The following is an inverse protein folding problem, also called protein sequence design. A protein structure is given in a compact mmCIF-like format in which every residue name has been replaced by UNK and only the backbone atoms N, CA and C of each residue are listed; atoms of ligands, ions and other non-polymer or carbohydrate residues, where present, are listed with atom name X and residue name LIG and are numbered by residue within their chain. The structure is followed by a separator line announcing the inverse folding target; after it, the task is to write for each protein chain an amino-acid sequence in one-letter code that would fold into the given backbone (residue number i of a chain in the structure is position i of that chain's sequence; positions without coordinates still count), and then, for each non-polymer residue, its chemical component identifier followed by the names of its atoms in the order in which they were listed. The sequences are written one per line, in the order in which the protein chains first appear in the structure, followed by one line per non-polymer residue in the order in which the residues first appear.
data_IF_859166337535
#
_entry.id   IF_859166337535
#
_cell.length_a   1.000
_cell.length_b   1.000
_cell.length_c   1.000
_cell.angle_alpha   90.00
_cell.angle_beta   90.00
_cell.angle_gamma   90.00
#
_symmetry.space_group_name_H-M   'P 1'
#
loop_
_entity.id
_entity.type
_entity.pdbx_description
1 polymer ?
#
# COMPACT_ATOMS: atom_id res chain seq x y z
N UNK A 1 64.65 -35.36 -27.17
CA UNK A 1 64.89 -33.69 -27.49
C UNK A 1 62.95 -33.43 -28.45
N UNK A 2 62.39 -32.55 -27.45
CA UNK A 2 61.38 -32.09 -27.99
C UNK A 2 61.05 -30.47 -27.62
N UNK A 3 60.32 -30.06 -28.71
CA UNK A 3 59.56 -28.92 -29.11
C UNK A 3 60.67 -28.03 -29.80
N UNK A 4 59.85 -26.94 -31.22
CA UNK A 4 58.74 -26.19 -30.74
C UNK A 4 57.32 -27.29 -31.95
N UNK A 5 56.14 -27.22 -31.32
CA UNK A 5 54.88 -26.63 -32.48
C UNK A 5 54.61 -25.25 -31.79
N UNK A 6 53.99 -24.41 -32.70
CA UNK A 6 53.54 -23.16 -32.48
C UNK A 6 52.60 -22.96 -31.56
N UNK A 7 52.33 -21.62 -30.88
CA UNK A 7 51.43 -20.87 -30.59
C UNK A 7 50.47 -20.71 -31.87
N UNK A 8 49.06 -21.16 -31.51
CA UNK A 8 48.03 -20.29 -31.53
C UNK A 8 46.95 -20.15 -30.97
N UNK A 9 46.37 -19.46 -30.73
CA UNK A 9 44.37 -19.10 -29.99
C UNK A 9 44.13 -19.93 -28.73
N UNK A 10 44.79 -19.60 -27.95
CA UNK A 10 43.87 -19.68 -27.00
C UNK A 10 43.06 -18.21 -26.31
N UNK A 11 42.75 -16.98 -27.76
CA UNK A 11 42.59 -15.91 -26.79
C UNK A 11 41.30 -15.40 -27.50
N UNK A 12 39.93 -15.92 -27.73
CA UNK A 12 38.19 -15.55 -28.40
C UNK A 12 37.24 -16.32 -27.51
N UNK A 13 37.82 -16.29 -26.17
CA UNK A 13 36.63 -16.86 -25.62
C UNK A 13 35.98 -16.06 -24.16
N UNK A 14 36.89 -14.66 -23.78
CA UNK A 14 36.74 -14.17 -22.76
C UNK A 14 36.15 -12.83 -22.90
N UNK A 15 35.25 -12.23 -24.05
CA UNK A 15 34.95 -11.20 -24.15
C UNK A 15 33.69 -10.62 -24.58
N UNK A 16 32.80 -11.56 -24.24
CA UNK A 16 31.60 -10.83 -24.12
C UNK A 16 30.65 -11.52 -23.29
N UNK A 17 30.69 -11.01 -21.74
CA UNK A 17 29.73 -11.33 -20.85
C UNK A 17 29.40 -9.76 -21.01
N UNK A 18 28.07 -9.62 -21.79
CA UNK A 18 27.36 -8.29 -21.83
C UNK A 18 26.83 -7.58 -21.00
N UNK A 19 27.27 -6.66 -20.40
CA UNK A 19 26.72 -5.73 -19.61
C UNK A 19 25.31 -5.70 -20.15
N UNK A 20 24.50 -6.27 -19.09
CA UNK A 20 23.05 -6.14 -19.36
C UNK A 20 22.70 -4.66 -18.85
N UNK A 21 22.37 -3.86 -19.95
CA UNK A 21 22.35 -2.75 -19.94
C UNK A 21 20.95 -2.59 -19.29
N UNK A 22 20.72 -1.60 -17.97
CA UNK A 22 19.88 -0.96 -17.74
C UNK A 22 18.81 -0.76 -18.44
N UNK A 23 17.88 -1.22 -19.11
CA UNK A 23 16.94 -1.47 -19.96
C UNK A 23 15.96 -0.40 -19.58
N UNK A 24 16.07 0.91 -20.12
CA UNK A 24 15.32 2.47 -19.64
C UNK A 24 13.72 1.79 -19.90
N UNK A 25 13.71 1.16 -20.44
CA UNK A 25 12.35 0.60 -20.54
C UNK A 25 11.59 0.18 -19.65
N UNK A 26 12.40 -1.13 -18.98
CA UNK A 26 11.99 -1.75 -16.85
C UNK A 26 11.84 -0.59 -15.83
N UNK A 27 12.93 0.47 -16.24
CA UNK A 27 12.72 1.89 -15.00
C UNK A 27 12.17 2.98 -15.32
N UNK A 28 11.43 3.27 -16.52
CA UNK A 28 10.64 4.30 -17.05
C UNK A 28 9.42 4.23 -15.93
N UNK A 29 8.65 3.35 -16.18
CA UNK A 29 7.45 2.86 -15.28
C UNK A 29 7.35 3.53 -13.95
N UNK A 30 8.71 3.54 -13.23
CA UNK A 30 9.21 3.99 -11.89
C UNK A 30 9.46 5.00 -11.82
N UNK A 31 10.39 5.60 -13.00
CA UNK A 31 10.40 7.41 -12.84
C UNK A 31 9.60 8.05 -13.01
N UNK A 32 8.33 7.52 -13.93
CA UNK A 32 7.24 8.15 -14.23
C UNK A 32 6.65 8.01 -12.97
N UNK A 33 6.26 7.20 -12.35
CA UNK A 33 5.34 7.19 -10.83
C UNK A 33 6.27 8.18 -10.25
N UNK A 34 7.47 7.76 -9.83
CA UNK A 34 8.06 8.58 -8.87
C UNK A 34 8.09 10.97 -9.23
N UNK A 35 7.75 11.03 -10.72
CA UNK A 35 7.84 12.26 -11.06
C UNK A 35 6.32 12.58 -10.81
N UNK A 36 5.44 11.84 -11.32
CA UNK A 36 3.92 11.96 -10.99
C UNK A 36 3.47 12.03 -9.79
N UNK A 37 4.16 11.31 -8.69
CA UNK A 37 3.60 11.79 -7.21
C UNK A 37 4.76 12.91 -6.63
N UNK A 38 5.79 13.33 -7.22
CA UNK A 38 6.60 14.31 -6.65
C UNK A 38 5.72 15.71 -7.41
N UNK A 39 4.93 15.42 -8.79
CA UNK A 39 4.13 16.28 -9.36
C UNK A 39 3.24 16.92 -8.76
N UNK A 40 2.32 15.99 -7.95
CA UNK A 40 1.20 15.69 -7.10
C UNK A 40 1.53 16.24 -5.94
N UNK A 41 2.60 16.15 -5.20
CA UNK A 41 3.15 16.91 -3.93
C UNK A 41 3.07 18.13 -4.40
N UNK A 42 3.86 18.60 -4.89
CA UNK A 42 4.22 19.98 -5.71
C UNK A 42 3.17 21.03 -5.92
N UNK A 43 2.28 20.24 -6.92
CA UNK A 43 0.55 20.87 -6.90
C UNK A 43 0.13 21.07 -5.70
N UNK A 44 0.40 20.29 -4.57
CA UNK A 44 -0.36 20.38 -3.40
C UNK A 44 -1.40 19.59 -3.25
N UNK A 45 -1.72 18.79 -4.16
CA UNK A 45 -2.50 17.55 -4.26
C UNK A 45 -3.02 17.01 -2.69
N UNK A 46 -2.06 16.84 -2.04
CA UNK A 46 -2.33 16.12 -0.10
C UNK A 46 -2.71 17.03 0.16
N UNK A 47 -3.51 18.06 -0.15
CA UNK A 47 -3.34 19.59 1.28
C UNK A 47 -5.20 19.33 0.55
N UNK A 48 -5.52 19.09 -0.31
CA UNK A 48 -7.03 18.98 -0.93
C UNK A 48 -6.91 17.36 -0.29
N UNK A 49 -6.63 16.46 -0.14
CA UNK A 49 -7.09 15.46 0.89
C UNK A 49 -6.95 15.79 2.18
N UNK A 50 -7.68 16.30 2.98
CA UNK A 50 -7.93 17.13 4.25
C UNK A 50 -9.32 16.61 4.83
N UNK A 51 -9.27 16.54 5.98
CA UNK A 51 -10.60 16.65 6.49
C UNK A 51 -11.21 17.82 6.38
N UNK A 52 -10.61 18.95 6.46
CA UNK A 52 -11.01 20.37 6.44
C UNK A 52 -11.83 20.10 5.00
N UNK A 53 -11.05 19.97 4.00
CA UNK A 53 -11.46 20.54 2.69
C UNK A 53 -12.36 19.25 2.27
N UNK A 54 -12.90 18.34 2.82
CA UNK A 54 -13.90 16.88 2.84
C UNK A 54 -15.07 17.64 3.46
N UNK A 55 -14.84 18.42 4.98
CA UNK A 55 -16.00 18.93 5.39
C UNK A 55 -16.82 20.20 5.23
N UNK A 56 -16.05 21.24 4.34
CA UNK A 56 -16.36 22.32 3.53
C UNK A 56 -17.11 22.08 2.56
N UNK A 57 -16.80 20.77 1.45
CA UNK A 57 -17.47 20.55 0.09
C UNK A 57 -18.24 19.38 0.49
N UNK A 58 -18.52 19.12 1.67
CA UNK A 58 -19.31 17.87 2.17
C UNK A 58 -20.87 17.93 1.18
N UNK A 59 -21.74 19.26 1.34
CA UNK A 59 -23.10 19.47 0.86
C UNK A 59 -22.85 19.42 -0.98
N UNK A 60 -21.89 19.84 -1.27
CA UNK A 60 -21.72 19.69 -2.89
C UNK A 60 -21.12 18.61 -3.27
N UNK A 61 -20.27 17.57 -1.99
CA UNK A 61 -20.19 15.95 -2.69
C UNK A 61 -21.20 15.42 -2.93
N UNK A 62 -22.14 15.48 -1.55
CA UNK A 62 -23.64 14.61 -1.82
C UNK A 62 -24.29 14.71 -2.48
N UNK A 63 -24.25 16.19 -2.98
CA UNK A 63 -25.43 17.03 -3.98
C UNK A 63 -25.07 16.03 -5.48
N UNK A 64 -23.87 15.50 -5.98
CA UNK A 64 -23.21 15.10 -6.57
C UNK A 64 -23.39 13.57 -6.65
N UNK A 65 -22.98 13.12 -5.87
CA UNK A 65 -23.66 11.68 -5.27
C UNK A 65 -24.76 11.67 -5.98
N UNK A 66 -25.70 11.98 -5.06
CA UNK A 66 -27.39 11.54 -4.98
C UNK A 66 -27.47 12.08 -6.60
N UNK A 67 -26.83 12.78 -7.20
CA UNK A 67 -27.25 13.02 -9.28
C UNK A 67 -26.70 12.40 -10.26
N UNK A 68 -25.62 11.45 -9.60
CA UNK A 68 -24.61 10.68 -9.99
C UNK A 68 -23.86 9.58 -9.41
N UNK A 69 -24.84 8.66 -9.36
CA UNK A 69 -23.95 7.57 -8.00
C UNK A 69 -22.90 7.26 -8.65
N UNK A 70 -23.37 6.16 -9.70
CA UNK A 70 -22.91 5.31 -10.38
C UNK A 70 -20.72 6.01 -10.98
N UNK A 71 -21.05 7.13 -11.31
CA UNK A 71 -19.90 8.33 -12.12
C UNK A 71 -19.25 8.55 -10.66
N UNK A 72 -19.97 8.92 -9.80
CA UNK A 72 -19.30 9.48 -8.45
C UNK A 72 -18.32 8.71 -7.48
N UNK A 73 -18.62 7.05 -7.82
CA UNK A 73 -18.42 5.78 -7.23
C UNK A 73 -17.34 5.31 -7.79
N UNK A 74 -17.54 5.39 -9.69
CA UNK A 74 -16.47 5.22 -10.56
C UNK A 74 -15.17 6.03 -10.02
N UNK A 75 -15.00 7.33 -10.30
CA UNK A 75 -14.33 8.27 -9.67
C UNK A 75 -14.12 8.87 -8.31
N UNK A 76 -14.28 7.68 -7.20
CA UNK A 76 -13.73 7.52 -6.26
C UNK A 76 -12.73 6.45 -6.39
N UNK A 77 -13.54 5.39 -6.90
CA UNK A 77 -12.04 4.10 -7.27
C UNK A 77 -10.95 4.67 -8.18
N UNK A 78 -11.09 5.10 -9.30
CA UNK A 78 -10.12 5.74 -9.83
C UNK A 78 -9.07 6.77 -9.21
N UNK A 79 -9.93 7.69 -8.22
CA UNK A 79 -8.52 8.46 -7.62
C UNK A 79 -8.04 7.46 -6.38
N UNK A 80 -8.96 6.48 -6.02
CA UNK A 80 -8.23 5.86 -4.39
C UNK A 80 -6.77 4.48 -5.35
N UNK A 81 -7.38 4.14 -6.81
CA UNK A 81 -6.73 3.48 -7.55
C UNK A 81 -4.90 4.10 -7.68
N UNK A 82 -5.36 5.47 -8.16
CA UNK A 82 -4.31 6.11 -8.23
C UNK A 82 -3.29 6.72 -7.18
N UNK A 83 -3.94 7.16 -6.37
CA UNK A 83 -3.42 7.27 -4.61
C UNK A 83 -2.72 5.94 -4.02
N UNK A 84 -3.05 5.10 -4.17
CA UNK A 84 -2.67 3.51 -3.94
C UNK A 84 -0.81 3.47 -5.16
N UNK A 85 -1.54 3.21 -6.24
CA UNK A 85 -0.85 3.31 -7.45
C UNK A 85 0.48 3.96 -7.28
N UNK A 86 0.64 5.56 -7.00
CA UNK A 86 1.55 6.68 -6.71
C UNK A 86 2.06 6.31 -4.94
N UNK A 87 1.46 5.47 -4.06
CA UNK A 87 2.28 5.54 -2.82
C UNK A 87 1.87 6.64 -2.13
N UNK A 88 1.31 7.64 -2.55
CA UNK A 88 0.85 8.77 -1.72
C UNK A 88 0.02 8.49 -0.37
N UNK A 89 0.53 8.97 0.40
CA UNK A 89 -0.41 8.67 1.97
C UNK A 89 -1.68 9.36 1.88
N UNK A 90 -2.56 9.42 2.77
CA UNK A 90 -3.70 9.68 2.92
C UNK A 90 -4.81 8.67 2.48
N UNK A 91 -4.67 7.45 2.10
CA UNK A 91 -5.25 6.15 2.13
C UNK A 91 -6.73 6.46 3.31
N UNK A 92 -6.41 6.48 4.31
CA UNK A 92 -7.33 6.24 5.19
C UNK A 92 -8.45 7.48 5.43
N UNK A 93 -8.11 8.85 4.68
CA UNK A 93 -9.24 9.64 4.48
C UNK A 93 -9.97 9.57 3.62
N UNK A 94 -9.28 8.92 2.27
CA UNK A 94 -10.23 8.73 1.19
C UNK A 94 -11.18 7.61 1.83
N UNK A 95 -10.94 6.40 2.45
CA UNK A 95 -11.38 5.45 2.68
C UNK A 95 -12.94 6.17 3.98
N UNK A 96 -12.40 6.79 4.57
CA UNK A 96 -13.18 7.77 5.64
C UNK A 96 -13.97 8.16 4.86
N UNK A 97 -14.18 9.12 3.75
CA UNK A 97 -14.91 10.11 2.39
C UNK A 97 -15.38 8.85 2.22
N UNK A 98 -15.11 7.98 1.43
CA UNK A 98 -15.63 6.91 0.83
C UNK A 98 -17.38 6.29 1.89
N UNK A 99 -16.43 6.09 2.97
CA UNK A 99 -17.85 5.86 3.87
C UNK A 99 -18.79 6.89 4.11
N UNK A 100 -18.32 8.47 4.19
CA UNK A 100 -19.38 9.30 4.04
C UNK A 100 -20.20 9.06 3.43
N UNK A 101 -20.31 9.28 1.79
CA UNK A 101 -20.35 9.71 0.53
C UNK A 101 -21.15 8.30 0.31
N UNK A 102 -20.88 7.00 0.19
CA UNK A 102 -21.44 5.82 -0.34
C UNK A 102 -22.03 4.90 0.83
N UNK A 103 -22.04 5.75 1.90
CA UNK A 103 -21.62 4.51 3.49
C UNK A 103 -20.65 3.60 3.67
N UNK A 104 -20.48 2.82 4.54
CA UNK A 104 -19.63 1.76 5.24
C UNK A 104 -19.88 0.67 4.20
N UNK A 105 -20.49 -0.30 3.19
CA UNK A 105 -20.81 -0.89 3.05
C UNK A 105 -20.06 -0.83 1.29
N UNK A 106 -21.12 0.03 0.59
CA UNK A 106 -20.21 0.27 -0.98
C UNK A 106 -19.06 1.01 -0.97
N UNK A 107 -18.90 2.44 -0.16
CA UNK A 107 -17.72 2.76 0.26
C UNK A 107 -16.34 1.84 0.25
N UNK A 108 -16.76 0.75 1.59
CA UNK A 108 -15.49 -0.24 2.25
C UNK A 108 -15.56 -0.97 0.86
N UNK A 109 -16.08 -2.09 0.37
CA UNK A 109 -16.11 -2.61 -0.77
C UNK A 109 -15.58 -2.25 -2.13
N UNK A 110 -15.99 -1.01 -3.00
CA UNK A 110 -15.16 -0.22 -3.96
C UNK A 110 -13.32 -0.01 -3.21
N UNK A 111 -13.48 0.55 -1.79
CA UNK A 111 -12.64 0.86 -1.49
C UNK A 111 -11.26 0.03 -1.22
N UNK A 112 -11.83 -1.57 -0.61
CA UNK A 112 -11.31 -2.76 -1.09
C UNK A 112 -10.53 -3.32 -2.40
N UNK A 113 -11.56 -3.46 -3.60
CA UNK A 113 -11.15 -3.67 -4.36
C UNK A 113 -10.17 -2.46 -5.35
N UNK A 114 -10.52 -1.43 -5.46
CA UNK A 114 -9.78 0.13 -5.85
C UNK A 114 -8.00 -0.29 -5.12
N UNK A 115 -8.32 -0.17 -3.76
CA UNK A 115 -6.92 -0.49 -3.45
C UNK A 115 -6.17 -1.48 -3.84
N UNK A 116 -6.69 -2.54 -3.27
CA UNK A 116 -5.80 -3.96 -4.30
C UNK A 116 -5.47 -3.95 -5.37
N UNK A 117 -6.27 -3.31 -6.28
CA UNK A 117 -6.21 -2.82 -7.91
C UNK A 117 -4.84 -1.43 -7.85
N UNK A 118 -4.65 -0.57 -7.15
CA UNK A 118 -4.00 0.21 -6.82
C UNK A 118 -2.49 -0.52 -6.68
N UNK A 119 -2.60 -1.40 -5.60
CA UNK A 119 -1.26 -1.67 -4.86
C UNK A 119 -0.59 -2.79 -5.86
N UNK A 120 -1.19 -3.49 -6.78
CA UNK A 120 -0.62 -4.47 -7.86
C UNK A 120 -0.10 -3.47 -8.99
N UNK A 121 -1.03 -2.55 -9.14
CA UNK A 121 -0.09 -1.82 -10.13
C UNK A 121 1.13 -1.32 -9.96
N UNK A 122 1.13 -1.13 -8.45
CA UNK A 122 2.62 -1.11 -8.30
C UNK A 122 3.47 -1.68 -7.91
N UNK A 123 2.96 -3.05 -7.61
CA UNK A 123 3.71 -4.28 -7.30
C UNK A 123 4.31 -4.60 -8.56
N UNK A 124 3.59 -4.52 -9.61
CA UNK A 124 4.24 -4.95 -10.93
C UNK A 124 5.25 -3.63 -11.53
N UNK A 125 5.21 -2.65 -10.87
CA UNK A 125 6.02 -1.01 -11.61
C UNK A 125 7.22 -2.19 -10.92
N UNK A 126 7.27 -1.66 -9.93
CA UNK A 126 7.85 -2.55 -8.47
C UNK A 126 8.93 -3.30 -9.44
N UNK A 127 8.24 -4.81 -9.32
CA UNK A 127 9.42 -5.81 -9.57
C UNK A 127 9.27 -5.92 -11.13
N UNK A 128 9.05 -5.48 -11.85
CA UNK A 128 9.99 -5.26 -13.30
C UNK A 128 10.85 -4.43 -13.07
N UNK A 129 11.15 -3.27 -12.47
CA UNK A 129 11.78 -1.74 -12.26
C UNK A 129 13.15 -2.58 -11.58
N UNK A 130 12.49 -3.15 -10.33
CA UNK A 130 13.56 -3.89 -9.42
C UNK A 130 14.32 -5.15 -8.73
N UNK A 131 13.25 -6.05 -9.21
CA UNK A 131 13.47 -7.66 -8.74
C UNK A 131 14.81 -7.77 -9.40
N UNK A 132 15.07 -7.97 -10.74
CA UNK A 132 16.42 -8.18 -11.35
C UNK A 132 18.16 -7.45 -10.55
N UNK A 133 17.80 -6.08 -10.75
CA UNK A 133 19.19 -5.81 -9.92
C UNK A 133 19.14 -5.72 -8.90
N UNK A 134 17.78 -5.86 -7.89
CA UNK A 134 17.83 -6.90 -6.62
C UNK A 134 18.31 -8.11 -6.21
N UNK A 135 18.30 -8.98 -7.60
CA UNK A 135 18.61 -10.35 -7.01
C UNK A 135 19.98 -10.41 -7.53
N UNK A 136 20.42 -9.58 -8.39
CA UNK A 136 21.66 -9.17 -8.32
C UNK A 136 22.67 -9.29 -7.71
N UNK A 137 22.34 -8.23 -7.01
CA UNK A 137 23.04 -7.66 -5.87
C UNK A 137 22.45 -8.16 -3.75
N UNK A 138 21.63 -8.85 -4.20
CA UNK A 138 21.42 -9.64 -3.43
C UNK A 138 22.84 -10.70 -2.44
N UNK A 139 22.94 -10.29 -1.15
CA UNK A 139 24.03 -10.70 -0.59
C UNK A 139 23.64 -11.77 0.07
N UNK A 140 24.26 -12.96 0.69
CA UNK A 140 23.89 -14.50 1.58
C UNK A 140 22.34 -13.82 2.35
N UNK A 141 22.74 -12.40 3.53
CA UNK A 141 21.60 -11.95 4.34
C UNK A 141 20.43 -11.67 3.31
N UNK A 142 20.04 -10.86 2.18
CA UNK A 142 19.35 -10.39 1.86
C UNK A 142 18.41 -12.02 0.65
N UNK A 143 19.33 -12.64 0.73
CA UNK A 143 19.05 -14.20 0.28
C UNK A 143 17.87 -14.93 1.16
N UNK A 144 18.45 -15.16 2.38
CA UNK A 144 18.06 -15.77 3.73
C UNK A 144 16.66 -14.74 3.49
N UNK A 145 16.24 -13.53 3.56
CA UNK A 145 15.43 -12.98 4.08
C UNK A 145 14.17 -13.03 2.90
N UNK A 146 14.42 -13.23 1.62
CA UNK A 146 13.92 -13.73 0.52
C UNK A 146 12.99 -14.83 0.86
N UNK A 147 13.73 -15.86 1.09
CA UNK A 147 13.15 -17.48 1.10
C UNK A 147 12.50 -17.02 2.24
N UNK A 148 12.83 -16.62 3.57
CA UNK A 148 12.12 -16.69 4.71
C UNK A 148 10.39 -16.26 4.31
N UNK A 149 10.57 -15.30 3.77
CA UNK A 149 9.26 -14.24 3.54
C UNK A 149 8.66 -15.19 2.36
N UNK A 150 8.85 -15.97 1.34
CA UNK A 150 8.35 -16.22 0.55
C UNK A 150 7.94 -17.44 1.14
N UNK A 151 8.12 -18.21 1.79
CA UNK A 151 7.96 -19.76 2.15
C UNK A 151 6.64 -19.24 3.26
N UNK A 152 6.57 -17.89 4.10
CA UNK A 152 5.03 -17.99 4.83
C UNK A 152 4.34 -16.63 3.99
N UNK A 153 4.48 -16.14 2.57
CA UNK A 153 4.47 -14.77 2.20
C UNK A 153 3.00 -14.48 2.37
N UNK A 154 2.03 -15.40 2.83
CA UNK A 154 0.50 -14.72 2.85
C UNK A 154 0.79 -14.07 4.02
N UNK A 155 1.18 -15.01 4.94
CA UNK A 155 0.99 -14.61 6.99
C UNK A 155 1.66 -13.20 6.85
N UNK A 156 2.72 -13.03 6.37
CA UNK A 156 3.31 -12.18 6.78
C UNK A 156 3.52 -10.95 5.98
N UNK A 157 2.33 -11.32 4.37
CA UNK A 157 1.68 -10.33 4.13
C UNK A 157 0.53 -9.59 4.91
N UNK A 158 -0.03 -10.58 5.52
CA UNK A 158 -1.22 -10.05 6.07
C UNK A 158 -1.05 -9.59 7.63
N UNK A 159 -0.29 -9.78 8.23
CA UNK A 159 0.85 -9.09 9.34
C UNK A 159 0.86 -7.46 8.75
N UNK A 160 1.89 -7.08 7.57
CA UNK A 160 2.20 -6.48 7.36
C UNK A 160 0.53 -5.04 6.78
N UNK A 161 -0.57 -5.69 6.54
CA UNK A 161 -1.88 -5.60 6.19
C UNK A 161 -2.49 -4.79 7.43
N UNK A 162 -2.63 -5.85 8.32
CA UNK A 162 -3.23 -5.72 9.70
C UNK A 162 -2.94 -4.54 10.51
N UNK A 163 -1.20 -4.54 10.44
CA UNK A 163 -0.59 -3.84 11.48
C UNK A 163 -0.53 -2.26 10.87
N UNK A 164 -1.47 -1.58 11.79
CA UNK A 164 -1.39 -0.41 10.93
C UNK A 164 0.37 0.54 11.53
N UNK A 165 1.30 0.00 11.93
CA UNK A 165 3.23 -0.07 12.66
C UNK A 165 4.06 0.08 11.42
N UNK A 166 3.63 -0.39 9.91
CA UNK A 166 4.41 0.06 8.41
C UNK A 166 3.71 1.29 7.69
N UNK A 167 4.98 1.96 7.40
CA UNK A 167 4.83 3.21 6.67
C UNK A 167 4.07 2.24 5.10
N UNK A 168 3.59 3.39 4.51
CA UNK A 168 2.32 2.74 3.34
C UNK A 168 3.34 2.24 1.95
N UNK A 169 4.23 2.85 1.65
CA UNK A 169 5.32 2.92 1.18
C UNK A 169 5.79 1.47 1.24
N UNK A 170 6.18 1.07 2.44
CA UNK A 170 6.78 -0.25 2.95
C UNK A 170 5.68 -1.27 2.68
N UNK A 171 4.94 -1.55 2.80
CA UNK A 171 3.94 -2.51 2.63
C UNK A 171 3.43 -2.76 1.24
N UNK A 172 3.95 -1.96 0.58
CA UNK A 172 3.55 -1.45 -1.03
C UNK A 172 4.83 -2.22 -1.97
N UNK A 173 5.72 -1.64 -1.29
CA UNK A 173 7.10 -1.90 -2.33
C UNK A 173 7.84 -3.09 -1.77
N UNK A 174 8.06 -3.36 -0.76
CA UNK A 174 8.57 -4.86 -0.34
C UNK A 174 8.02 -5.92 -0.12
N UNK A 175 7.02 -6.25 -0.28
CA UNK A 175 6.92 -7.46 -1.38
C UNK A 175 6.98 -7.98 -2.80
N UNK A 176 7.23 -6.68 -3.42
CA UNK A 176 7.74 -6.90 -4.32
C UNK A 176 9.09 -6.96 -4.98
N UNK A 177 10.06 -6.38 -3.98
CA UNK A 177 11.36 -6.45 -3.43
C UNK A 177 11.86 -7.81 -3.20
N UNK A 178 10.70 -8.37 -2.30
CA UNK A 178 11.43 -9.81 -1.54
C UNK A 178 11.04 -10.79 -3.17
N UNK A 179 10.54 -10.59 -4.02
CA UNK A 179 9.81 -11.39 -4.81
C UNK A 179 8.74 -12.44 -4.80
N UNK A 180 7.85 -11.88 -4.25
CA UNK A 180 6.58 -12.62 -3.51
C UNK A 180 5.73 -12.78 -4.93
N UNK A 181 5.15 -13.59 -4.69
CA UNK A 181 3.95 -13.87 -6.50
C UNK A 181 3.09 -12.82 -6.33
N UNK A 182 2.31 -12.56 -7.63
CA UNK A 182 1.80 -11.77 -7.44
C UNK A 182 0.04 -11.97 -6.85
N UNK A 183 -0.23 -13.10 -7.17
CA UNK A 183 -1.54 -14.35 -6.36
C UNK A 183 -1.34 -14.07 -5.11
N UNK A 184 -0.26 -14.35 -4.28
CA UNK A 184 -0.18 -13.93 -2.76
C UNK A 184 -0.32 -12.58 -2.63
N UNK A 185 0.45 -12.06 -3.60
CA UNK A 185 0.41 -10.82 -2.85
C UNK A 185 -0.97 -9.71 -3.15
N UNK A 186 -2.06 -9.93 -3.95
CA UNK A 186 -3.32 -9.83 -4.19
C UNK A 186 -4.08 -10.34 -3.25
N UNK A 187 -3.47 -11.44 -2.81
CA UNK A 187 -4.96 -12.09 -2.10
C UNK A 187 -4.34 -11.90 -0.31
N UNK A 188 -3.56 -11.79 0.11
CA UNK A 188 -2.56 -11.35 0.98
C UNK A 188 -3.21 -9.78 1.28
N UNK A 189 -2.76 -8.63 0.16
CA UNK A 189 -3.99 -7.32 0.29
C UNK A 189 -4.96 -7.28 0.63
N UNK A 190 -6.00 -7.74 -0.14
CA UNK A 190 -7.80 -7.99 -0.63
C UNK A 190 -7.88 -8.49 0.53
N UNK A 191 -7.59 -9.32 1.94
CA UNK A 191 -7.84 -9.86 2.93
C UNK A 191 -7.45 -9.37 3.51
N UNK A 192 -6.38 -9.04 3.72
CA UNK A 192 -5.37 -8.40 4.91
C UNK A 192 -5.88 -6.79 5.00
N UNK A 193 -6.32 -5.92 3.77
CA UNK A 193 -6.86 -5.26 4.45
C UNK A 193 -8.15 -4.64 4.62
N UNK A 194 -9.47 -5.68 4.34
CA UNK A 194 -10.88 -5.49 4.92
C UNK A 194 -10.94 -5.11 6.30
N UNK A 195 -10.41 -5.32 7.40
CA UNK A 195 -10.71 -5.36 8.99
C UNK A 195 -10.45 -3.51 8.44
N UNK A 196 -9.16 -3.12 8.27
CA UNK A 196 -8.77 -1.81 8.64
C UNK A 196 -9.74 -0.90 7.66
N UNK A 197 -10.13 -1.02 6.09
CA UNK A 197 -11.11 -0.66 5.56
C UNK A 197 -12.11 -0.55 6.34
N UNK A 198 -13.25 -1.29 6.85
CA UNK A 198 -14.34 -1.34 7.00
C UNK A 198 -15.00 -0.67 8.34
N UNK A 199 -13.72 -1.06 9.38
CA UNK A 199 -13.32 0.10 10.31
C UNK A 199 -13.61 1.87 9.91
N UNK A 200 -12.42 2.46 8.69
CA UNK A 200 -12.37 3.51 8.84
C UNK A 200 -13.88 3.74 7.89
N UNK A 201 -14.41 2.94 7.29
CA UNK A 201 -15.37 3.07 5.96
C UNK A 201 -16.91 3.03 7.05
N UNK A 202 -17.31 2.47 8.42
CA UNK A 202 -18.13 3.01 9.45
C UNK A 202 -17.65 4.31 9.99
N UNK A 203 -16.42 4.45 10.57
CA UNK A 203 -16.45 5.84 11.13
C UNK A 203 -16.40 6.78 10.56
N UNK A 204 -16.09 6.67 8.89
CA UNK A 204 -16.66 8.00 7.37
C UNK A 204 -18.41 7.47 7.63
N UNK A 205 -19.52 6.32 7.73
CA UNK A 205 -20.78 6.63 7.39
C UNK A 205 -21.05 6.84 8.71
N UNK A 206 -20.64 7.30 9.88
CA UNK A 206 -21.15 8.01 11.64
C UNK A 206 -20.66 9.28 11.48
N UNK A 207 -19.46 9.66 10.22
CA UNK A 207 -19.04 10.77 10.59
C UNK A 207 -20.06 12.36 10.14
N UNK A 208 -21.01 11.67 9.80
CA UNK A 208 -22.32 13.10 9.15
C UNK A 208 -22.64 13.32 10.58
N UNK A 209 -23.50 12.91 11.31
CA UNK A 209 -24.34 12.80 12.78
C UNK A 209 -23.10 13.69 13.53
N UNK A 210 -21.90 13.37 13.59
CA UNK A 210 -20.88 13.78 14.56
C UNK A 210 -20.80 15.47 14.15
N UNK A 211 -20.69 15.91 12.46
CA UNK A 211 -20.49 17.07 12.09
C UNK A 211 -21.63 17.96 12.61
N UNK A 212 -22.71 17.47 12.31
CA UNK A 212 -24.06 17.81 12.49
C UNK A 212 -24.13 18.06 13.67
N UNK A 213 -23.51 17.33 14.81
CA UNK A 213 -23.82 17.48 16.25
C UNK A 213 -23.31 18.99 16.49
N UNK A 214 -21.11 18.71 16.22
CA UNK A 214 -20.76 19.91 15.78
C UNK A 214 -20.79 21.49 15.60
N UNK A 215 -21.40 21.26 14.71
CA UNK A 215 -21.79 22.47 14.19
C UNK A 215 -23.24 23.10 14.40
N UNK A 216 -24.09 22.05 15.30
CA UNK A 216 -24.56 22.79 16.21
C UNK A 216 -24.84 23.33 17.76
N UNK A 217 -23.16 22.75 18.34
CA UNK A 217 -22.58 23.01 19.23
C UNK A 217 -21.79 24.44 19.27
N UNK A 218 -21.56 24.73 17.79
CA UNK A 218 -20.96 25.67 17.34
C UNK A 218 -21.28 26.30 16.00
N UNK A 219 -22.41 27.10 15.83
CA UNK A 219 -22.65 27.74 15.08
C UNK A 219 -21.20 28.69 14.27
N UNK A 220 -20.54 28.99 14.48
CA UNK A 220 -19.48 29.66 14.06
C UNK A 220 -18.56 29.05 13.37
N UNK A 221 -18.58 27.69 13.22
CA UNK A 221 -17.54 27.02 12.67
C UNK A 221 -17.46 27.18 11.31
N UNK A 222 -18.54 27.33 10.65
CA UNK A 222 -18.59 27.67 9.25
C UNK A 222 -18.48 28.74 8.69
N UNK A 223 -17.94 29.73 9.61
CA UNK A 223 -17.93 31.14 9.05
C UNK A 223 -16.51 32.10 9.14
N UNK A 224 -15.49 31.01 9.39
CA UNK A 224 -14.36 31.09 9.00
C UNK A 224 -13.37 31.89 10.70
N UNK A 225 -14.66 31.50 11.90
CA UNK A 225 -13.81 31.71 13.17
C UNK A 225 -12.74 29.97 13.17
N UNK A 226 -11.54 30.26 14.25
CA UNK A 226 -11.03 28.76 14.41
C UNK A 226 -11.66 27.71 15.08
N UNK A 227 -12.68 27.14 13.91
CA UNK A 227 -12.86 25.56 13.51
C UNK A 227 -11.69 25.32 13.39
N UNK A 228 -11.08 24.99 14.42
CA UNK A 228 -9.90 23.70 13.98
C UNK A 228 -10.53 22.41 14.37
N UNK A 229 -11.43 22.14 13.32
CA UNK A 229 -11.39 20.81 13.12
C UNK A 229 -10.17 19.74 12.81
N UNK A 230 -9.65 19.85 13.92
CA UNK A 230 -8.47 19.00 14.26
C UNK A 230 -9.02 17.41 14.75
N UNK A 231 -9.69 16.89 13.66
CA UNK A 231 -9.75 15.38 13.82
C UNK A 231 -8.29 14.66 13.45
N UNK A 232 -7.45 14.79 14.22
CA UNK A 232 -6.20 14.52 14.45
C UNK A 232 -6.39 12.87 13.96
N UNK A 233 -6.10 12.26 12.55
CA UNK A 233 -5.75 11.28 12.63
C UNK A 233 -5.74 10.11 13.02
N UNK A 234 -4.80 10.45 14.03
CA UNK A 234 -4.13 10.29 15.15
C UNK A 234 -5.16 10.08 16.02
N UNK A 235 -6.37 10.62 16.38
CA UNK A 235 -7.31 10.41 17.16
C UNK A 235 -8.25 9.70 16.68
N UNK A 236 -8.36 9.07 15.80
CA UNK A 236 -9.31 8.15 15.05
C UNK A 236 -8.85 6.71 14.98
N UNK A 237 -7.51 6.81 15.26
CA UNK A 237 -6.61 5.49 15.45
C UNK A 237 -6.63 5.49 17.06
N UNK A 238 -7.87 4.86 17.61
CA UNK A 238 -7.50 4.55 19.33
C UNK A 238 -6.80 3.70 19.92
N UNK A 239 -6.00 3.53 21.04
CA UNK A 239 -5.70 2.52 21.39
C UNK A 239 -6.42 1.16 21.16
N UNK A 240 -7.55 1.24 21.45
CA UNK A 240 -8.39 -0.46 21.35
C UNK A 240 -8.20 -0.96 19.80
N UNK A 241 -8.47 -0.02 18.83
CA UNK A 241 -8.29 -0.28 17.45
C UNK A 241 -6.53 -0.78 17.02
N UNK A 242 -5.35 0.23 17.77
CA UNK A 242 -4.39 -0.59 17.41
C UNK A 242 -4.10 -1.93 18.08
N UNK A 243 -4.71 -1.72 19.47
CA UNK A 243 -4.64 -3.49 20.27
C UNK A 243 -5.35 -4.56 18.99
N UNK A 244 -6.43 -4.45 18.44
CA UNK A 244 -7.32 -5.10 17.98
C UNK A 244 -6.65 -5.61 16.40
N UNK A 245 -6.10 -4.64 15.66
CA UNK A 245 -5.10 -4.45 14.84
C UNK A 245 -3.81 -5.39 15.21
N UNK A 246 -3.15 -5.09 16.01
CA UNK A 246 -2.29 -6.08 16.65
C UNK A 246 -2.37 -7.46 16.81
N UNK A 247 -3.40 -7.55 17.95
CA UNK A 247 -3.84 -8.94 18.13
C UNK A 247 -4.26 -9.42 16.81
N UNK A 248 -5.18 -8.87 15.52
CA UNK A 248 -5.12 -9.86 14.36
C UNK A 248 -3.79 -10.36 13.87
N UNK A 249 -2.74 -8.90 13.57
CA UNK A 249 -1.79 -9.37 12.73
C UNK A 249 -0.83 -10.56 13.49
N UNK A 250 -0.87 -10.70 15.11
CA UNK A 250 -0.48 -12.00 15.86
C UNK A 250 -0.68 -12.88 15.42
N UNK A 251 -2.42 -13.21 15.17
CA UNK A 251 -3.04 -14.48 14.75
C UNK A 251 -2.66 -14.73 13.59
N UNK A 252 -2.44 -13.77 12.59
CA UNK A 252 -2.13 -14.17 11.23
C UNK A 252 -0.62 -14.91 11.36
N UNK A 253 0.25 -14.28 12.09
CA UNK A 253 1.84 -15.07 12.68
C UNK A 253 1.88 -16.45 13.08
N UNK A 254 0.92 -17.06 13.42
CA UNK A 254 0.38 -17.83 14.62
C UNK A 254 0.82 -19.06 13.91
N UNK A 255 0.35 -19.10 12.64
CA UNK A 255 0.93 -20.88 11.83
C UNK A 255 2.47 -20.68 11.22
N UNK A 256 3.09 -19.38 11.18
CA UNK A 256 4.63 -19.48 10.84
C UNK A 256 5.21 -19.68 12.23
N UNK A 257 4.68 -18.93 13.37
CA UNK A 257 5.12 -18.99 14.64
C UNK A 257 5.61 -20.47 15.35
N UNK A 258 3.99 -21.26 14.98
CA UNK A 258 3.87 -23.02 15.72
C UNK A 258 5.04 -23.59 14.63
N UNK A 259 5.42 -23.45 13.05
CA UNK A 259 6.12 -24.42 12.45
C UNK A 259 7.66 -23.91 12.80
N UNK A 260 8.11 -22.69 12.66
CA UNK A 260 9.15 -22.48 13.57
C UNK A 260 10.02 -23.43 14.61
N UNK A 261 8.40 -23.22 15.78
CA UNK A 261 9.31 -23.29 17.34
C UNK A 261 8.42 -25.37 16.99
N UNK A 262 8.12 -25.70 16.01
CA UNK A 262 8.02 -27.28 16.09
C UNK A 262 9.04 -27.30 15.21
N UNK A 263 9.11 -27.04 13.95
CA UNK A 263 11.41 -27.27 13.56
C UNK A 263 12.26 -27.16 14.20
N UNK A 264 12.57 -26.24 15.31
CA UNK A 264 13.66 -26.34 16.03
C UNK A 264 13.41 -27.43 17.04
N UNK A 265 12.04 -27.64 17.57
CA UNK A 265 12.42 -28.93 18.48
C UNK A 265 12.53 -30.48 18.13
N UNK A 266 12.77 -30.45 16.74
CA UNK A 266 13.07 -31.65 15.78
C UNK A 266 14.11 -31.75 16.07
N UNK A 267 15.21 -30.37 15.63
CA UNK A 267 16.63 -30.25 15.54
C UNK A 267 17.69 -30.61 17.35
N UNK A 268 17.01 -30.64 17.74
CA UNK A 268 17.24 -30.69 19.62
C UNK A 268 17.17 -32.04 20.06
N UNK A 269 16.74 -33.04 19.56
CA UNK A 269 16.51 -33.83 19.49
C UNK A 269 16.95 -35.27 18.45
#
# INVERSE_FOLDING_TARGET
MGHPVTEKNGSAAATEQGRRSWSWRRIAPLFVLIALAGLAFAMGWHRFLSFETLAMNREALRGFVAGNWPLALAAYAGIYIAVVALSLPGGALLTISGGLLFGWLAGGLVTVVAATIGASILFLIARSALGEPLAARAGPWLGKLRSGFQEDALNYLLFLRLVPAFPFWLVNLAPALLGVSLRLFVLGTFFGIIPGTFTFAIVGSGLDSIIDAQLAANPNCLSGGECAFRLDTGALVTREILIAFAALGIIALLPVIIKRVRARRRSST
#
